data_IF_565550762739
#
_entry.id   IF_565550762739
#
_cell.length_a   1.000
_cell.length_b   1.000
_cell.length_c   1.000
_cell.angle_alpha   90.00
_cell.angle_beta   90.00
_cell.angle_gamma   90.00
#
_symmetry.space_group_name_H-M   'P 1'
#
loop_
_entity.id
_entity.type
_entity.pdbx_description
1 polymer ?
#
# COMPACT_ATOMS: atom_id res chain seq x y z
N UNK A 1 -7.61 3.83 5.67
CA UNK A 1 -7.10 2.47 5.14
C UNK A 1 -6.32 2.88 4.10
N UNK A 2 -4.82 2.16 4.10
CA UNK A 2 -3.45 3.45 3.57
C UNK A 2 -3.17 2.14 2.68
N UNK A 3 -1.77 2.74 2.07
CA UNK A 3 -0.76 1.47 1.38
C UNK A 3 -0.48 0.42 1.96
N UNK A 4 0.27 0.82 3.15
CA UNK A 4 0.93 0.00 4.48
C UNK A 4 -0.21 -0.64 4.59
N UNK A 5 -1.82 -0.85 4.78
CA UNK A 5 -2.58 -1.71 4.55
C UNK A 5 -2.80 -2.90 3.64
N UNK A 6 -2.89 -2.50 2.88
CA UNK A 6 -2.01 -3.44 1.81
C UNK A 6 -1.05 -4.44 1.38
N UNK A 7 0.32 -3.54 1.59
CA UNK A 7 1.63 -4.21 1.70
C UNK A 7 1.05 -5.69 2.83
N UNK A 8 0.43 -5.01 4.20
CA UNK A 8 0.91 -6.05 4.83
C UNK A 8 -0.10 -7.00 5.07
N UNK A 9 -1.99 -6.68 4.13
CA UNK A 9 -2.09 -7.64 4.22
C UNK A 9 -1.80 -9.10 3.15
N UNK A 10 -1.28 -8.54 2.25
CA UNK A 10 -0.54 -9.29 1.15
C UNK A 10 0.56 -9.56 1.59
N UNK A 11 1.27 -9.28 2.25
CA UNK A 11 2.92 -9.82 3.16
C UNK A 11 2.38 -10.85 4.39
N UNK A 12 1.91 -10.18 5.26
CA UNK A 12 1.24 -11.66 6.83
C UNK A 12 0.18 -10.39 6.91
N UNK A 13 -1.09 -11.22 7.10
CA UNK A 13 -2.16 -11.24 7.48
C UNK A 13 -2.71 -10.38 9.10
N UNK A 14 -1.52 -11.07 9.99
CA UNK A 14 -1.11 -11.02 11.38
C UNK A 14 -0.79 -9.74 11.60
N UNK A 15 0.42 -9.30 11.06
CA UNK A 15 1.06 -7.90 10.55
C UNK A 15 -0.32 -6.92 10.46
N UNK A 16 -0.84 -6.95 9.44
CA UNK A 16 -2.23 -6.27 9.52
C UNK A 16 -2.91 -6.12 10.78
N UNK A 17 -3.41 -7.47 11.12
CA UNK A 17 -4.14 -7.14 12.17
C UNK A 17 -3.37 -6.72 13.36
N UNK A 18 -2.06 -6.70 13.87
CA UNK A 18 -1.44 -6.14 14.98
C UNK A 18 -0.79 -4.60 14.24
N UNK A 19 -0.84 -4.38 13.40
CA UNK A 19 -0.54 -2.77 12.95
C UNK A 19 -2.15 -2.10 13.51
N UNK A 20 -3.09 -2.41 13.10
CA UNK A 20 -4.17 -2.21 12.83
C UNK A 20 -4.85 -1.95 14.74
N UNK A 21 -4.10 -3.06 15.50
CA UNK A 21 -4.43 -2.85 17.27
C UNK A 21 -3.41 -2.07 17.54
N UNK A 22 -2.52 -1.44 17.03
CA UNK A 22 -1.60 -0.07 17.40
C UNK A 22 -0.29 -0.85 18.06
N UNK A 23 -0.14 -2.47 17.81
CA UNK A 23 1.17 -2.95 17.95
C UNK A 23 1.78 -2.63 16.32
N UNK A 24 2.83 -1.78 16.96
CA UNK A 24 4.24 -1.56 15.63
C UNK A 24 5.91 -0.79 16.29
N UNK A 25 6.19 -1.73 15.90
CA UNK A 25 7.53 -2.42 16.09
C UNK A 25 8.55 -1.70 15.39
N UNK A 26 8.25 -1.58 14.31
CA UNK A 26 9.29 -0.57 13.21
C UNK A 26 9.56 0.85 13.28
N UNK A 27 8.66 1.51 14.51
CA UNK A 27 8.45 2.66 14.66
C UNK A 27 9.67 3.85 13.94
N UNK A 28 9.59 4.18 12.70
CA UNK A 28 10.04 5.33 12.42
C UNK A 28 9.08 6.49 12.31
N UNK A 29 9.59 7.97 12.49
CA UNK A 29 8.85 8.75 12.82
C UNK A 29 7.76 9.09 11.24
N UNK A 30 6.79 8.25 10.78
CA UNK A 30 5.86 8.76 9.63
C UNK A 30 4.94 9.66 10.32
N UNK A 31 5.00 10.77 10.63
CA UNK A 31 4.11 11.71 10.81
C UNK A 31 3.02 11.82 10.11
N UNK A 32 1.96 11.82 9.76
CA UNK A 32 1.00 11.52 8.32
C UNK A 32 0.53 13.24 8.80
N UNK A 33 1.08 13.82 8.01
CA UNK A 33 0.82 15.65 7.63
C UNK A 33 -0.24 15.54 6.48
N UNK A 34 -1.49 16.03 7.10
CA UNK A 34 -2.74 16.25 6.82
C UNK A 34 -2.13 17.58 5.03
N UNK A 35 -3.26 17.26 3.92
CA UNK A 35 -2.97 18.02 2.56
C UNK A 35 -3.94 17.21 1.78
N UNK A 36 -4.17 19.07 1.43
CA UNK A 36 -5.66 19.38 0.64
C UNK A 36 -6.48 18.66 -0.56
N UNK A 37 -7.73 19.04 -0.59
CA UNK A 37 -8.24 18.81 -1.86
C UNK A 37 -7.75 18.71 -3.19
N UNK A 38 -7.65 17.61 -3.85
CA UNK A 38 -6.89 17.58 -5.43
C UNK A 38 -8.09 18.20 -6.03
N UNK A 39 -8.05 19.65 -6.50
CA UNK A 39 -9.31 19.88 -7.45
C UNK A 39 -8.69 19.65 -9.11
N UNK A 40 -9.72 19.42 -9.82
CA UNK A 40 -9.50 18.66 -11.10
C UNK A 40 -8.69 19.93 -12.22
N UNK A 41 -8.66 21.10 -11.73
CA UNK A 41 -7.58 21.94 -12.65
C UNK A 41 -6.62 22.10 -12.50
N UNK A 42 -5.89 21.85 -11.42
CA UNK A 42 -4.94 21.57 -10.52
C UNK A 42 -3.55 20.64 -11.14
N UNK A 43 -3.06 19.91 -11.92
CA UNK A 43 -2.50 18.90 -11.93
C UNK A 43 -1.07 19.48 -12.74
N UNK A 44 -0.50 20.95 -12.29
CA UNK A 44 0.63 21.96 -13.10
C UNK A 44 1.64 21.23 -12.82
N UNK A 45 1.86 20.56 -11.78
CA UNK A 45 3.48 20.15 -11.31
C UNK A 45 3.14 18.90 -10.52
N UNK A 46 4.35 18.56 -10.13
CA UNK A 46 4.88 17.10 -9.58
C UNK A 46 4.39 17.25 -7.90
N UNK A 47 3.59 16.96 -7.35
CA UNK A 47 3.29 17.06 -5.97
C UNK A 47 3.01 15.53 -5.23
N UNK A 48 3.52 15.51 -4.32
CA UNK A 48 3.44 14.66 -3.35
C UNK A 48 1.75 13.99 -3.03
N UNK A 49 1.17 13.52 -3.12
CA UNK A 49 -0.34 13.19 -2.65
C UNK A 49 -0.83 12.55 -1.61
N UNK A 50 -1.08 13.47 -0.36
CA UNK A 50 -1.49 12.85 0.61
C UNK A 50 -3.30 12.46 0.26
N UNK A 51 -3.26 11.49 0.76
CA UNK A 51 -4.87 10.63 1.02
C UNK A 51 -5.14 10.49 2.15
N UNK A 52 -4.61 10.97 3.06
CA UNK A 52 -4.78 10.76 4.14
C UNK A 52 -4.27 9.65 5.14
N UNK A 53 -4.74 8.03 5.17
CA UNK A 53 -3.97 7.02 4.72
C UNK A 53 -2.89 6.42 4.24
N UNK A 54 -2.66 7.33 3.13
CA UNK A 54 -1.98 6.59 2.01
C UNK A 54 -1.04 7.98 1.46
N UNK A 55 0.37 8.06 1.62
CA UNK A 55 1.14 9.15 0.85
C UNK A 55 1.41 8.08 -0.58
N UNK A 56 1.09 8.80 -1.84
CA UNK A 56 1.44 8.35 -3.31
C UNK A 56 2.89 9.00 -3.35
N UNK A 57 3.36 8.65 -4.04
CA UNK A 57 5.11 9.61 -4.06
C UNK A 57 4.97 10.61 -5.14
N UNK A 58 4.18 10.01 -6.19
CA UNK A 58 3.76 11.28 -6.90
C UNK A 58 2.50 10.78 -8.27
N UNK A 59 2.32 12.02 -8.28
CA UNK A 59 1.18 11.88 -9.69
C UNK A 59 1.67 12.76 -11.13
N UNK A 60 1.58 11.65 -12.24
CA UNK A 60 1.83 12.86 -13.33
C UNK A 60 0.14 13.90 -14.09
N UNK A 61 0.43 14.77 -14.54
CA UNK A 61 -0.65 15.50 -16.01
C UNK A 61 -1.16 14.13 -16.13
N UNK A 62 -0.91 13.01 -16.04
CA UNK A 62 -2.12 11.97 -17.28
C UNK A 62 -2.62 11.18 -16.32
N UNK A 63 -2.82 11.32 -15.01
CA UNK A 63 -3.51 10.99 -13.39
C UNK A 63 -2.83 9.53 -13.75
N UNK A 64 -1.50 9.35 -13.95
CA UNK A 64 -0.65 8.44 -13.70
C UNK A 64 0.08 8.29 -12.58
N UNK A 65 -0.25 6.81 -11.01
CA UNK A 65 0.28 7.13 -10.08
C UNK A 65 1.76 6.45 -10.04
N UNK A 66 2.51 6.81 -9.52
CA UNK A 66 3.95 6.40 -9.38
C UNK A 66 4.36 5.74 -8.24
N UNK A 67 5.23 4.89 -7.59
CA UNK A 67 5.16 4.35 -6.63
C UNK A 67 7.25 3.87 -6.32
N UNK A 68 7.70 4.45 -5.69
CA UNK A 68 9.06 3.33 -5.90
C UNK A 68 9.43 2.25 -5.03
N UNK A 69 10.55 1.56 -5.14
CA UNK A 69 10.79 0.65 -4.15
C UNK A 69 12.02 0.19 -3.86
N UNK A 70 12.53 0.47 -2.52
CA UNK A 70 13.63 -0.20 -2.63
C UNK A 70 13.82 -2.12 -2.31
N UNK A 71 13.51 -2.67 -3.39
CA UNK A 71 13.34 -3.72 -3.54
C UNK A 71 13.90 -4.32 -4.90
N UNK A 72 15.19 -5.55 -4.66
CA UNK A 72 15.33 -6.00 -6.20
C UNK A 72 14.68 -6.90 -6.78
N UNK A 73 13.35 -6.94 -6.41
CA UNK A 73 12.53 -8.01 -7.03
C UNK A 73 11.02 -7.20 -6.98
N UNK A 74 10.76 -7.00 -8.41
CA UNK A 74 9.25 -6.59 -8.46
C UNK A 74 8.27 -8.14 -7.80
N UNK A 75 7.35 -7.86 -7.40
CA UNK A 75 6.26 -8.69 -6.77
C UNK A 75 4.48 -7.82 -7.07
N UNK A 76 4.20 -8.53 -7.16
CA UNK A 76 2.24 -8.85 -7.73
C UNK A 76 1.95 -7.85 -6.39
N UNK A 77 2.48 -7.92 -4.80
CA UNK A 77 2.37 -7.02 -3.92
C UNK A 77 2.51 -5.35 -4.05
N UNK A 78 3.58 -5.56 -4.93
CA UNK A 78 3.88 -3.50 -5.04
C UNK A 78 2.51 -3.01 -6.36
N UNK A 79 2.32 -4.11 -7.10
CA UNK A 79 1.14 -3.37 -8.17
C UNK A 79 0.11 -3.55 -6.78
N UNK A 80 -0.54 -4.51 -6.23
CA UNK A 80 -1.50 -3.76 -5.82
C UNK A 80 -1.79 -2.74 -4.74
N UNK A 81 -0.53 -2.73 -4.44
CA UNK A 81 -0.12 -1.17 -3.35
C UNK A 81 -0.77 -0.07 -4.77
N UNK A 82 -0.26 -0.21 -6.01
CA UNK A 82 -0.63 0.92 -6.97
C UNK A 82 -1.93 0.76 -7.20
N UNK A 83 -2.55 -0.02 -7.51
CA UNK A 83 -4.28 -0.37 -7.65
C UNK A 83 -4.47 0.05 -6.65
N UNK A 84 -4.78 0.22 -5.88
CA UNK A 84 -5.36 0.53 -4.55
C UNK A 84 -4.97 2.22 -4.36
N UNK A 85 -3.94 2.84 -4.53
CA UNK A 85 -3.74 4.16 -4.95
C UNK A 85 -4.76 4.66 -5.91
N UNK A 86 -5.01 3.90 -7.21
CA UNK A 86 -5.53 4.51 -8.25
C UNK A 86 -6.99 4.22 -7.98
N UNK A 87 -7.41 3.31 -6.60
CA UNK A 87 -8.90 2.87 -6.48
C UNK A 87 -9.00 4.14 -5.65
N UNK A 88 -8.16 5.00 -4.65
CA UNK A 88 -8.65 5.83 -3.70
C UNK A 88 -8.82 7.09 -4.31
N UNK A 89 -7.61 7.46 -5.50
CA UNK A 89 -7.77 9.14 -6.83
C UNK A 89 -9.16 8.81 -7.23
N UNK A 90 -9.34 7.71 -8.08
CA UNK A 90 -10.83 7.47 -9.07
C UNK A 90 -12.46 7.64 -8.40
N UNK A 91 -11.84 7.21 -6.64
CA UNK A 91 -13.38 7.18 -6.17
C UNK A 91 -13.80 9.13 -5.96
N UNK A 92 -12.11 9.81 -5.57
CA UNK A 92 -12.32 11.40 -5.67
C UNK A 92 -12.82 11.88 -7.05
N UNK A 93 -13.06 11.02 -7.99
CA UNK A 93 -13.48 11.81 -9.40
C UNK A 93 -11.90 11.99 -10.36
N UNK A 94 -10.81 11.42 -9.82
CA UNK A 94 -9.75 11.99 -10.94
C UNK A 94 -9.90 10.59 -11.95
N UNK A 95 -9.98 10.83 -13.33
CA UNK A 95 -9.70 9.76 -14.09
C UNK A 95 -8.16 8.80 -14.20
N UNK A 96 -8.27 7.85 -13.83
CA UNK A 96 -6.90 7.73 -13.37
C UNK A 96 -6.44 6.72 -14.69
N UNK A 97 -5.36 6.71 -15.12
CA UNK A 97 -4.66 5.91 -16.25
C UNK A 97 -3.98 4.69 -15.96
N UNK A 98 -3.76 4.34 -14.82
CA UNK A 98 -3.07 3.29 -14.35
C UNK A 98 -1.83 4.01 -13.78
N UNK A 99 -1.16 3.03 -13.14
CA UNK A 99 0.35 3.00 -12.27
C UNK A 99 1.87 2.86 -12.98
N UNK A 100 2.62 3.22 -12.18
CA UNK A 100 4.03 2.56 -12.34
C UNK A 100 4.66 2.22 -11.25
N UNK A 101 5.25 1.33 -11.08
CA UNK A 101 6.41 0.79 -9.79
C UNK A 101 7.72 0.96 -10.20
N UNK A 102 8.24 1.96 -9.34
CA UNK A 102 9.97 2.40 -9.92
C UNK A 102 10.90 1.16 -8.61
N UNK A 103 11.98 0.56 -9.56
CA UNK A 103 12.81 -0.26 -9.00
C UNK A 103 14.73 0.37 -9.02
N UNK A 104 14.68 1.13 -8.24
CA UNK A 104 15.90 2.50 -8.68
C UNK A 104 17.28 1.22 -8.38
N UNK A 105 16.95 0.11 -7.54
CA UNK A 105 18.09 -0.42 -7.05
C UNK A 105 18.67 -1.96 -8.08
N UNK A 106 17.67 -1.62 -9.55
CA UNK A 106 17.86 -3.02 -10.46
C UNK A 106 17.46 -2.02 -11.76
N UNK A 107 16.89 -0.14 -12.05
CA UNK A 107 17.23 0.06 -13.14
C UNK A 107 15.68 -0.35 -13.91
N UNK A 108 14.55 -1.03 -12.63
CA UNK A 108 13.29 -1.41 -13.81
C UNK A 108 12.23 -0.62 -13.38
N UNK A 109 11.26 -0.66 -14.09
CA UNK A 109 9.78 -0.29 -13.99
C UNK A 109 8.90 -1.01 -14.49
N UNK A 110 8.14 -1.29 -13.76
CA UNK A 110 6.48 -2.15 -14.06
C UNK A 110 5.31 -0.92 -14.27
N UNK A 111 4.94 -1.26 -15.64
CA UNK A 111 3.51 -0.47 -15.48
C UNK A 111 2.38 -1.54 -15.12
N UNK A 112 1.31 -0.84 -14.15
CA UNK A 112 0.60 -1.28 -13.57
C UNK A 112 -1.20 -0.83 -14.15
N UNK A 113 -1.96 -1.62 -14.95
CA UNK A 113 -3.00 -1.42 -15.47
C UNK A 113 -4.06 -1.29 -14.72
N UNK A 114 -4.87 -0.32 -15.02
CA UNK A 114 -6.55 0.33 -14.57
C UNK A 114 -7.24 0.29 -15.28
N UNK A 115 -8.00 -0.75 -15.17
CA UNK A 115 -9.01 -1.35 -15.93
C UNK A 115 -10.20 -1.85 -14.75
N UNK A 116 -11.10 -2.42 -15.16
CA UNK A 116 -12.40 -2.89 -14.43
C UNK A 116 -11.86 -4.14 -13.16
N UNK A 117 -11.14 -4.77 -14.04
CA UNK A 117 -10.62 -6.39 -13.12
C UNK A 117 -9.65 -5.31 -11.91
N UNK A 118 -8.99 -4.83 -12.38
CA UNK A 118 -8.02 -4.14 -11.69
C UNK A 118 -8.31 -3.56 -10.49
N UNK A 119 -9.71 -3.02 -10.80
CA UNK A 119 -10.36 -2.20 -10.13
C UNK A 119 -11.01 -3.10 -9.27
N UNK A 120 -12.02 -4.24 -9.48
CA UNK A 120 -12.28 -4.77 -8.75
C UNK A 120 -11.67 -5.99 -7.60
N UNK A 121 -10.31 -6.13 -7.89
CA UNK A 121 -8.98 -6.82 -7.31
C UNK A 121 -8.68 -5.63 -6.03
N UNK A 122 -8.28 -4.34 -6.85
CA UNK A 122 -8.56 -3.55 -5.27
C UNK A 122 -9.49 -3.31 -4.03
N UNK A 123 -10.55 -3.28 -4.68
CA UNK A 123 -11.55 -3.22 -4.04
C UNK A 123 -11.80 -4.52 -3.24
N UNK A 124 -11.41 -5.26 -3.43
CA UNK A 124 -11.54 -6.85 -2.61
C UNK A 124 -10.25 -6.94 -1.98
N UNK A 125 -8.94 -6.32 -2.55
CA UNK A 125 -8.47 -6.23 -1.47
C UNK A 125 -8.36 -5.58 0.47
N UNK A 126 -9.16 -4.22 -0.36
CA UNK A 126 -9.94 -3.37 0.99
C UNK A 126 -10.43 -4.09 1.64
N UNK A 127 -11.43 -4.73 0.98
CA UNK A 127 -12.45 -5.28 2.10
C UNK A 127 -12.17 -6.66 2.91
N UNK A 128 -10.82 -7.53 2.13
CA UNK A 128 -10.34 -8.53 2.82
C UNK A 128 -9.30 -7.24 3.94
N UNK A 129 -8.53 -6.44 3.57
CA UNK A 129 -7.82 -5.68 4.73
C UNK A 129 -8.68 -5.25 5.53
N UNK A 130 -9.69 -4.41 5.39
CA UNK A 130 -10.77 -4.43 6.39
C UNK A 130 -11.39 -5.67 7.46
N UNK A 131 -11.82 -6.48 6.96
CA UNK A 131 -12.13 -7.62 7.36
C UNK A 131 -10.80 -8.57 8.70
N UNK A 132 -9.67 -8.71 7.59
CA UNK A 132 -8.50 -8.62 8.80
C UNK A 132 -8.51 -8.10 9.97
N UNK A 133 -8.80 -6.48 9.64
CA UNK A 133 -8.34 -5.42 10.47
C UNK A 133 -9.65 -5.30 11.57
N UNK A 134 -10.61 -5.84 11.36
CA UNK A 134 -11.78 -6.04 12.88
C UNK A 134 -11.65 -7.25 12.92
N UNK A 135 -11.28 -8.43 12.79
CA UNK A 135 -10.82 -10.02 13.51
C UNK A 135 -10.92 -9.71 14.82
N UNK A 136 -11.55 -10.60 15.58
CA UNK A 136 -11.66 -10.18 17.11
C UNK A 136 -10.41 -11.10 17.69
N UNK A 137 -10.03 -11.84 16.75
CA UNK A 137 -8.63 -12.61 17.09
C UNK A 137 -7.33 -12.59 16.00
N UNK A 138 -6.01 -12.79 15.79
CA UNK A 138 -5.04 -12.48 15.36
C UNK A 138 -5.28 -13.58 13.86
N UNK A 139 -5.23 -13.58 12.61
CA UNK A 139 -4.88 -14.41 11.67
C UNK A 139 -3.66 -15.78 12.04
N UNK A 140 -3.85 -16.76 11.43
CA UNK A 140 -2.60 -18.14 11.65
C UNK A 140 -1.26 -17.65 11.22
N UNK A 141 0.05 -17.80 11.98
CA UNK A 141 1.72 -17.82 11.90
C UNK A 141 1.70 -17.91 10.14
N UNK A 142 2.27 -17.05 9.48
CA UNK A 142 3.15 -17.53 8.52
C UNK A 142 4.05 -18.59 9.25
N UNK A 143 4.91 -19.42 8.45
CA UNK A 143 6.38 -20.67 8.72
C UNK A 143 7.16 -19.50 8.96
N UNK A 144 7.70 -19.70 10.37
CA UNK A 144 8.87 -19.17 10.91
C UNK A 144 10.13 -18.68 9.88
N UNK A 145 10.26 -19.62 8.99
CA UNK A 145 11.33 -19.45 7.77
C UNK A 145 10.74 -18.14 7.05
N UNK A 146 9.32 -17.71 6.87
CA UNK A 146 8.68 -16.41 6.20
C UNK A 146 9.06 -15.64 6.92
N UNK A 147 9.14 -15.41 8.41
CA UNK A 147 9.28 -14.16 9.09
C UNK A 147 10.74 -13.80 9.43
N UNK A 148 11.90 -14.23 8.28
CA UNK A 148 13.07 -13.49 8.26
C UNK A 148 13.42 -11.96 8.11
N UNK A 149 13.94 -11.21 9.18
CA UNK A 149 13.70 -9.69 8.90
C UNK A 149 12.51 -8.95 9.36
N UNK A 150 11.22 -9.91 9.85
CA UNK A 150 10.37 -9.13 10.13
C UNK A 150 10.49 -8.63 11.45
N UNK A 151 10.26 -7.54 11.75
CA UNK A 151 9.97 -6.59 13.07
C UNK A 151 8.99 -7.29 14.07
N UNK A 152 7.71 -7.94 13.50
CA UNK A 152 6.58 -8.81 14.41
C UNK A 152 7.51 -10.11 14.91
N UNK A 153 8.41 -10.35 14.28
CA UNK A 153 9.37 -11.90 14.87
C UNK A 153 8.79 -12.32 16.29
N UNK A 154 9.74 -11.15 17.07
CA UNK A 154 9.30 -11.26 18.53
C UNK A 154 8.24 -11.35 18.97
N UNK A 155 7.55 -10.97 18.76
CA UNK A 155 6.16 -10.86 19.00
C UNK A 155 5.41 -12.53 18.69
N UNK A 156 5.56 -12.85 17.82
CA UNK A 156 5.11 -13.70 17.17
C UNK A 156 5.89 -15.63 17.48
N UNK A 157 7.10 -15.01 17.71
CA UNK A 157 8.25 -16.20 17.99
C UNK A 157 9.08 -16.08 19.05
N UNK A 158 9.08 -15.02 20.10
CA UNK A 158 9.91 -14.84 20.98
C UNK A 158 9.94 -15.84 22.36
N UNK A 159 8.67 -16.16 22.51
CA UNK A 159 8.38 -16.92 23.54
C UNK A 159 8.71 -18.79 23.25
N UNK A 160 9.48 -18.87 22.30
CA UNK A 160 9.54 -20.33 20.69
C UNK A 160 10.97 -20.85 20.90
#
# INVERSE_FOLDING_TARGET
>A
MGGVHIKYLLHCPRQLWLYSHGYRPEARNEAVAFGEVVDDTTYRRHHDIDLGAAKIDWVTRGAVVHETKSSRQPSPQHEAQVRHYCLLLARRGVNVRGGVVHYPLIRRTTRVAWDDTARRAAETAEAQARQVSAAATPPPRLPRASCRGCSYRDYCWGDS
#
